data_IF_308641899561
#
_entry.id   IF_308641899561
#
_cell.length_a   1.000
_cell.length_b   1.000
_cell.length_c   1.000
_cell.angle_alpha   90.00
_cell.angle_beta   90.00
_cell.angle_gamma   90.00
#
_symmetry.space_group_name_H-M   'P 1'
#
loop_
_entity.id
_entity.type
_entity.pdbx_description
1 polymer ?
#
# COMPACT_ATOMS: atom_id res chain seq x y z
N UNK A 1 3.53 -23.98 24.16
CA UNK A 1 4.15 -24.64 23.46
C UNK A 1 5.65 -24.41 23.50
N UNK A 2 6.52 -24.85 23.10
CA UNK A 2 8.02 -24.47 23.00
C UNK A 2 8.30 -24.36 21.74
N UNK A 3 8.68 -22.79 21.56
CA UNK A 3 9.46 -22.39 20.25
C UNK A 3 10.15 -23.02 19.91
N UNK A 4 10.16 -24.07 19.35
CA UNK A 4 11.45 -24.79 18.95
C UNK A 4 12.70 -24.14 18.16
N UNK A 5 13.71 -24.13 18.51
CA UNK A 5 15.21 -23.29 18.59
C UNK A 5 15.23 -23.74 16.50
N UNK A 6 15.31 -22.01 15.96
CA UNK A 6 16.04 -22.30 15.01
C UNK A 6 17.54 -22.84 14.51
N UNK A 7 17.13 -24.03 13.69
CA UNK A 7 18.52 -24.58 13.09
C UNK A 7 19.80 -23.49 12.40
N UNK A 8 20.92 -23.73 12.83
CA UNK A 8 22.05 -23.35 11.71
C UNK A 8 21.96 -22.47 10.23
N UNK A 9 21.08 -23.69 9.61
CA UNK A 9 20.29 -23.52 8.26
C UNK A 9 19.58 -22.27 8.62
N UNK A 10 18.47 -22.66 9.05
CA UNK A 10 17.12 -21.04 9.06
C UNK A 10 17.79 -19.86 9.18
N UNK A 11 18.77 -20.10 9.90
CA UNK A 11 19.46 -18.39 10.43
C UNK A 11 20.22 -17.85 8.89
N UNK A 12 20.98 -18.72 8.67
CA UNK A 12 21.80 -18.69 7.34
C UNK A 12 20.60 -18.09 5.91
N UNK A 13 19.41 -18.48 6.09
CA UNK A 13 18.48 -18.64 4.76
C UNK A 13 17.80 -17.34 5.05
N UNK A 14 17.50 -16.98 6.34
CA UNK A 14 17.53 -15.55 6.74
C UNK A 14 18.25 -14.57 7.00
N UNK A 15 19.37 -14.80 7.10
CA UNK A 15 20.70 -13.86 6.52
C UNK A 15 20.60 -13.38 5.11
N UNK A 16 20.60 -14.37 4.35
CA UNK A 16 20.35 -14.33 2.89
C UNK A 16 19.61 -13.34 2.26
N UNK A 17 17.95 -13.59 2.88
CA UNK A 17 16.95 -13.15 2.42
C UNK A 17 17.22 -11.62 3.31
N UNK A 18 17.56 -10.89 4.51
CA UNK A 18 17.80 -9.65 4.83
C UNK A 18 18.71 -9.12 3.67
N UNK A 19 19.95 -9.59 3.79
CA UNK A 19 21.05 -8.88 2.67
C UNK A 19 20.38 -9.10 1.20
N UNK A 20 19.55 -9.68 0.70
CA UNK A 20 18.63 -9.50 -0.88
C UNK A 20 17.86 -8.22 -0.84
N UNK A 21 16.95 -8.03 0.46
CA UNK A 21 15.78 -6.95 0.58
C UNK A 21 16.72 -5.81 1.19
N UNK A 22 17.87 -5.52 1.61
CA UNK A 22 18.35 -4.16 1.92
C UNK A 22 19.23 -4.01 0.68
N UNK A 23 19.63 -4.63 -0.37
CA UNK A 23 20.41 -4.50 -1.50
C UNK A 23 19.60 -2.83 -2.26
N UNK A 24 19.93 -1.60 -3.09
CA UNK A 24 19.61 -0.75 -2.81
C UNK A 24 19.04 -0.95 -4.67
N UNK A 25 19.53 -2.00 -5.16
CA UNK A 25 18.97 -2.41 -6.53
C UNK A 25 17.79 -3.41 -6.32
N UNK A 26 17.48 -3.76 -4.98
CA UNK A 26 16.20 -4.51 -4.70
C UNK A 26 14.55 -4.01 -5.62
N UNK A 27 14.44 -4.54 -6.10
CA UNK A 27 12.79 -4.27 -6.57
C UNK A 27 11.70 -4.33 -6.06
N UNK A 28 12.04 -5.70 -4.95
CA UNK A 28 10.90 -5.90 -4.45
C UNK A 28 10.27 -5.00 -3.26
N UNK A 29 8.95 -5.39 -3.00
CA UNK A 29 8.50 -4.73 -1.89
C UNK A 29 7.42 -3.68 -2.05
N UNK A 30 6.65 -2.93 -1.02
CA UNK A 30 5.65 -2.08 -1.39
C UNK A 30 6.52 -0.81 -0.68
N UNK A 31 6.36 0.33 -1.64
CA UNK A 31 6.23 1.64 -1.08
C UNK A 31 5.88 2.17 -0.32
N UNK A 32 6.23 2.38 0.84
CA UNK A 32 5.81 3.10 2.10
C UNK A 32 5.19 4.89 1.32
N UNK A 33 4.10 4.94 2.07
CA UNK A 33 3.78 6.33 2.02
C UNK A 33 4.67 7.55 2.20
N UNK A 34 4.66 8.42 1.78
CA UNK A 34 5.46 9.58 2.45
C UNK A 34 5.21 10.25 3.49
N UNK A 35 5.88 10.96 4.09
CA UNK A 35 6.20 11.34 6.01
C UNK A 35 4.20 12.73 5.82
N UNK A 36 4.62 13.14 4.56
CA UNK A 36 2.86 14.01 4.96
C UNK A 36 2.31 13.75 3.47
N UNK A 37 1.75 12.54 3.64
CA UNK A 37 1.16 11.97 1.91
C UNK A 37 -0.44 12.64 1.56
N UNK A 38 -0.50 13.55 0.46
CA UNK A 38 -1.73 14.04 -0.02
C UNK A 38 -2.86 13.23 0.17
N UNK A 39 -4.51 13.70 0.38
CA UNK A 39 -5.66 12.78 0.28
C UNK A 39 -5.55 11.87 -1.35
N UNK A 40 -4.99 12.08 -2.17
CA UNK A 40 -4.77 11.35 -3.84
C UNK A 40 -3.71 10.17 -3.46
N UNK A 41 -2.69 10.65 -2.49
CA UNK A 41 -1.65 8.89 -2.84
C UNK A 41 -2.39 8.65 -1.33
N UNK A 42 -2.92 8.80 -0.17
CA UNK A 42 -3.61 8.18 0.38
C UNK A 42 -5.13 7.40 -0.37
N UNK A 43 -5.89 7.54 -0.68
CA UNK A 43 -6.33 7.19 -1.90
C UNK A 43 -5.85 6.13 -2.91
N UNK A 44 -4.81 6.16 -3.40
CA UNK A 44 -4.44 5.28 -4.21
C UNK A 44 -3.97 4.06 -3.01
N UNK A 45 -3.25 4.54 -2.68
CA UNK A 45 -2.74 3.57 -1.26
C UNK A 45 -3.53 2.16 -1.26
N UNK A 46 -4.84 3.05 -0.20
CA UNK A 46 -6.05 2.43 0.08
C UNK A 46 -6.78 1.45 -0.97
N UNK A 47 -6.32 1.70 -2.22
CA UNK A 47 -7.07 0.90 -3.46
C UNK A 47 -6.12 -0.26 -3.80
N UNK A 48 -4.71 0.13 -3.81
CA UNK A 48 -3.28 -0.82 -4.06
C UNK A 48 -3.74 -1.79 -2.63
N UNK A 49 -3.66 -1.36 -1.57
CA UNK A 49 -4.05 -2.12 -0.32
C UNK A 49 -4.90 -3.48 -0.28
N UNK A 50 -6.36 -2.63 -1.02
CA UNK A 50 -7.50 -3.93 -1.32
C UNK A 50 -7.19 -4.74 -2.17
N UNK A 51 -6.87 -4.60 -3.22
CA UNK A 51 -6.04 -5.07 -4.65
C UNK A 51 -5.26 -6.43 -3.67
N UNK A 52 -4.13 -5.97 -3.24
CA UNK A 52 -3.26 -7.00 -2.47
C UNK A 52 -3.71 -8.12 -1.65
N UNK A 53 -5.30 -7.40 -0.71
CA UNK A 53 -5.60 -8.16 0.05
C UNK A 53 -6.22 -9.11 -0.74
N UNK A 54 -7.17 -8.81 -1.49
CA UNK A 54 -7.54 -10.24 -2.66
C UNK A 54 -6.70 -11.01 -3.45
N UNK A 55 -6.08 -10.27 -4.02
CA UNK A 55 -4.84 -11.25 -4.16
C UNK A 55 -4.17 -12.34 -3.51
N UNK A 56 -4.08 -11.59 -1.95
CA UNK A 56 -3.56 -13.21 -1.09
C UNK A 56 -4.46 -13.54 -0.26
N UNK A 57 -5.52 -13.09 -0.18
CA UNK A 57 -6.83 -14.14 0.31
C UNK A 57 -7.45 -14.94 -0.98
N UNK A 58 -7.56 -14.72 -1.75
CA UNK A 58 -7.66 -15.62 -3.23
C UNK A 58 -6.39 -16.68 -3.82
N UNK A 59 -5.36 -16.47 -2.95
CA UNK A 59 -4.19 -17.17 -3.31
C UNK A 59 -3.94 -17.16 -4.99
N UNK A 60 -4.40 -16.12 -5.47
CA UNK A 60 -3.84 -16.09 -7.17
C UNK A 60 -1.73 -15.63 -6.97
N UNK A 61 -2.16 -16.04 -8.39
CA UNK A 61 -0.78 -15.75 -9.11
C UNK A 61 -0.49 -14.25 -9.51
N UNK A 62 0.47 -13.64 -9.44
CA UNK A 62 0.12 -12.04 -10.46
C UNK A 62 0.12 -12.35 -11.64
N UNK A 63 -0.02 -13.59 -12.58
CA UNK A 63 -0.32 -14.05 -13.89
C UNK A 63 -2.08 -13.84 -13.88
N UNK A 64 -2.64 -14.34 -12.75
CA UNK A 64 -4.36 -14.50 -12.59
C UNK A 64 -4.53 -13.31 -12.30
N UNK A 65 -4.12 -12.45 -11.52
CA UNK A 65 -4.34 -11.18 -10.87
C UNK A 65 -4.56 -10.59 -12.30
N UNK A 66 -3.56 -10.56 -13.20
CA UNK A 66 -3.45 -9.45 -13.89
C UNK A 66 -4.25 -9.98 -15.50
N UNK A 67 -4.46 -10.61 -15.54
CA UNK A 67 -6.09 -11.18 -15.99
C UNK A 67 -7.04 -10.89 -15.83
N UNK A 68 -7.47 -10.82 -14.67
CA UNK A 68 -8.64 -10.62 -13.96
C UNK A 68 -8.38 -8.56 -14.08
N UNK A 69 -7.77 -8.18 -13.78
CA UNK A 69 -7.54 -6.62 -13.97
C UNK A 69 -7.39 -6.12 -15.20
N UNK A 70 -7.09 -6.80 -16.70
CA UNK A 70 -6.95 -6.58 -17.29
C UNK A 70 -5.60 -5.47 -18.02
N UNK A 71 -4.37 -6.41 -17.13
CA UNK A 71 -3.14 -5.55 -17.31
C UNK A 71 -2.32 -6.85 -17.63
N UNK A 72 -0.68 -5.58 -18.04
CA UNK A 72 0.17 -6.83 -17.89
C UNK A 72 0.82 -7.25 -16.61
N UNK A 73 1.09 -8.34 -16.72
CA UNK A 73 2.15 -8.39 -15.76
C UNK A 73 3.34 -7.57 -14.44
N UNK A 74 3.51 -7.06 -14.97
CA UNK A 74 4.53 -5.51 -14.81
C UNK A 74 3.60 -5.26 -14.11
N UNK A 75 2.67 -4.94 -14.70
CA UNK A 75 2.07 -3.02 -13.91
C UNK A 75 1.06 -3.95 -13.11
N UNK A 76 0.59 -5.42 -13.24
CA UNK A 76 0.12 -5.74 -11.66
C UNK A 76 0.93 -5.98 -10.44
N UNK A 77 2.30 -5.89 -10.62
CA UNK A 77 3.40 -6.26 -9.90
C UNK A 77 3.86 -4.92 -9.29
N UNK A 78 3.53 -3.62 -10.09
CA UNK A 78 3.91 -1.97 -9.13
C UNK A 78 2.30 -2.25 -8.78
N UNK A 79 1.58 -2.96 -9.08
CA UNK A 79 0.00 -2.43 -8.06
C UNK A 79 -0.05 -3.09 -7.01
N UNK A 80 0.55 -4.50 -6.61
CA UNK A 80 0.66 -4.88 -5.74
C UNK A 80 1.76 -4.13 -4.94
N UNK A 81 3.05 -3.47 -5.22
CA UNK A 81 4.03 -2.94 -4.72
C UNK A 81 3.36 -1.33 -3.86
N UNK A 82 2.05 -0.91 -4.70
CA UNK A 82 1.92 0.20 -4.01
C UNK A 82 2.48 1.10 -4.67
N UNK A 83 3.23 0.78 -6.20
CA UNK A 83 3.82 1.76 -6.48
C UNK A 83 3.32 2.81 -7.48
N UNK A 84 2.92 4.20 -6.52
CA UNK A 84 1.23 4.55 -6.74
C UNK A 84 1.61 5.99 -8.20
N UNK A 85 3.08 6.27 -8.34
CA UNK A 85 3.16 6.71 -9.33
C UNK A 85 3.33 6.79 -10.88
N UNK A 86 3.02 5.55 -10.94
CA UNK A 86 3.03 4.67 -12.38
C UNK A 86 1.27 4.69 -12.35
N UNK A 87 0.74 5.12 -11.98
CA UNK A 87 -0.92 5.12 -11.98
C UNK A 87 -1.40 6.12 -11.95
N UNK A 88 -2.74 7.08 -12.35
CA UNK A 88 -3.55 7.71 -11.92
C UNK A 88 -4.76 6.86 -11.57
N UNK A 89 -5.55 7.71 -10.59
CA UNK A 89 -6.13 7.64 -9.72
C UNK A 89 -7.48 6.58 -10.48
N UNK A 90 -7.87 7.60 -11.54
CA UNK A 90 -8.88 6.73 -12.28
C UNK A 90 -8.50 5.39 -12.98
N UNK A 91 -7.34 5.37 -13.43
CA UNK A 91 -6.79 4.00 -14.10
C UNK A 91 -6.85 2.61 -12.56
N UNK A 92 -6.38 3.40 -11.72
CA UNK A 92 -6.39 2.31 -10.65
C UNK A 92 -7.83 1.77 -10.28
N UNK A 93 -8.96 2.73 -10.41
CA UNK A 93 -9.89 2.48 -9.91
C UNK A 93 -10.43 1.76 -10.82
N UNK A 94 -10.44 2.03 -12.30
CA UNK A 94 -11.08 1.03 -13.50
C UNK A 94 -10.58 -0.50 -13.08
N UNK A 95 -9.13 -0.64 -13.24
CA UNK A 95 -8.59 -1.98 -13.32
C UNK A 95 -8.93 -3.13 -12.13
N UNK A 96 -8.61 -2.14 -10.79
CA UNK A 96 -9.45 -2.77 -9.29
C UNK A 96 -10.90 -3.07 -9.39
N UNK A 97 -11.82 -2.22 -10.09
CA UNK A 97 -13.15 -2.46 -10.58
C UNK A 97 -13.48 -3.96 -10.90
N UNK A 98 -12.49 -4.65 -11.87
CA UNK A 98 -13.09 -5.91 -12.12
C UNK A 98 -12.69 -7.13 -11.66
N UNK A 99 -11.94 -6.91 -10.54
CA UNK A 99 -11.33 -7.51 -9.46
C UNK A 99 -12.71 -7.52 -8.15
N UNK A 100 -13.32 -6.37 -7.89
CA UNK A 100 -14.37 -6.34 -6.92
C UNK A 100 -15.80 -6.08 -7.30
N UNK A 101 -16.14 -7.16 -8.60
CA UNK A 101 -17.43 -6.81 -9.64
C UNK A 101 -18.34 -7.67 -8.88
N UNK A 102 -19.73 -7.59 -8.42
CA UNK A 102 -20.34 -6.75 -8.85
C UNK A 102 -20.06 -5.16 -7.44
N UNK A 103 -18.92 -4.09 -8.01
CA UNK A 103 -18.59 -3.35 -6.72
C UNK A 103 -20.22 -1.83 -7.01
N UNK A 104 -19.36 -1.29 -5.58
CA UNK A 104 -20.34 -0.10 -5.30
C UNK A 104 -19.72 0.92 -4.98
N UNK A 105 -19.28 1.93 -5.66
CA UNK A 105 -18.29 3.08 -4.99
C UNK A 105 -18.93 4.09 -4.15
N UNK A 106 -18.57 4.22 -2.58
CA UNK A 106 -19.10 5.25 -1.82
C UNK A 106 -18.07 6.30 -1.45
N UNK A 107 -18.44 7.56 -1.93
CA UNK A 107 -17.33 8.63 -1.36
C UNK A 107 -18.54 9.28 -0.01
N UNK A 108 -17.47 9.65 0.60
CA UNK A 108 -17.65 10.18 2.06
C UNK A 108 -16.85 11.25 2.22
N UNK A 109 -17.03 12.87 2.57
CA UNK A 109 -16.14 13.35 2.97
C UNK A 109 -15.99 13.90 3.90
N UNK A 110 -14.90 13.56 4.82
CA UNK A 110 -15.24 14.59 6.66
C UNK A 110 -14.22 15.48 6.29
N UNK A 111 -14.17 16.25 7.15
CA UNK A 111 -13.97 17.41 7.60
C UNK A 111 -12.67 17.43 8.88
N UNK A 112 -11.87 17.01 8.61
CA UNK A 112 -10.82 17.35 9.52
C UNK A 112 -11.10 18.84 10.95
N UNK A 113 -11.32 18.78 11.90
CA UNK A 113 -11.33 19.84 12.91
C UNK A 113 -10.43 20.77 12.47
N UNK A 114 -10.39 22.39 12.68
CA UNK A 114 -9.02 23.24 11.82
C UNK A 114 -8.89 23.23 13.10
N UNK A 115 -7.72 22.77 14.00
CA UNK A 115 -6.92 22.82 15.16
C UNK A 115 -6.83 24.93 14.90
N UNK A 116 -7.60 25.65 15.66
CA UNK A 116 -7.60 26.83 15.60
C UNK A 116 -6.39 27.25 16.94
N UNK A 117 -5.44 27.69 16.55
CA UNK A 117 -4.13 27.90 17.10
C UNK A 117 -4.92 29.42 18.23
N UNK A 118 -5.37 28.58 19.37
CA UNK A 118 -5.72 29.91 20.34
C UNK A 118 -4.63 30.85 20.71
N UNK A 119 -4.04 31.84 20.09
CA UNK A 119 -3.15 32.86 20.73
C UNK A 119 -3.99 33.32 21.68
N UNK A 120 -2.86 33.03 22.97
CA UNK A 120 -3.13 33.61 23.96
C UNK A 120 -2.80 34.92 24.33
N UNK A 121 -3.98 35.70 24.15
CA UNK A 121 -3.88 37.21 24.18
C UNK A 121 -3.27 37.65 25.65
N UNK A 122 -1.88 37.32 26.20
CA UNK A 122 -1.43 37.95 27.30
C UNK A 122 -2.00 39.73 27.82
N UNK A 123 -2.55 40.12 28.41
CA UNK A 123 -3.06 41.36 29.18
C UNK A 123 -1.92 41.42 30.19
N UNK A 124 -0.90 42.28 29.67
CA UNK A 124 -0.17 42.74 30.84
C UNK A 124 -0.66 44.04 31.63
N UNK A 125 -1.49 44.13 32.25
CA UNK A 125 -1.75 45.20 33.39
C UNK A 125 -0.61 45.57 34.34
N UNK A 126 -0.27 47.17 34.01
CA UNK A 126 0.40 47.73 34.72
C UNK A 126 0.16 49.15 34.53
#
# INVERSE_FOLDING_TARGET
>A
SPVSGKTKKDKEQFKKYLERIEDPNYQGGSWALPENPSLLEKTKYELCQKVLTYHLDQKLTTEETAQKMQLSKAETEDILHCRLDYFTLDRLTTHAGYLFAPAQTKITVELKPTHKRTRKSTFIHA
#
